data_IF_014322911978
#
_entry.id   IF_014322911978
#
_cell.length_a   1.000
_cell.length_b   1.000
_cell.length_c   1.000
_cell.angle_alpha   90.00
_cell.angle_beta   90.00
_cell.angle_gamma   90.00
#
_symmetry.space_group_name_H-M   'P 1'
#
loop_
_entity.id
_entity.type
_entity.pdbx_description
1 polymer ?
2 polymer ?
3 non-polymer ?
#
# COMPACT_ATOMS: atom_id res chain seq x y z
N UNK A 1 -10.35 0.05 13.27
CA UNK A 1 -9.06 0.29 12.58
C UNK A 1 -8.60 1.72 12.80
N UNK A 2 -7.29 1.93 12.75
CA UNK A 2 -6.73 3.27 12.93
C UNK A 2 -6.99 4.12 11.70
N UNK A 3 -7.72 5.21 11.88
CA UNK A 3 -8.05 6.08 10.77
C UNK A 3 -6.94 7.08 10.47
N UNK A 4 -6.47 7.09 9.25
CA UNK A 4 -5.39 7.96 8.79
C UNK A 4 -5.97 9.09 7.94
N UNK A 5 -5.63 10.33 8.28
CA UNK A 5 -6.17 11.46 7.51
C UNK A 5 -5.12 12.38 6.95
N UNK A 6 -5.34 12.67 5.69
CA UNK A 6 -4.47 13.53 4.93
C UNK A 6 -5.21 14.80 4.50
N UNK A 7 -4.35 15.82 4.46
CA UNK A 7 -4.76 17.14 3.99
C UNK A 7 -3.50 17.79 3.41
N UNK A 8 -3.65 18.49 2.27
CA UNK A 8 -4.91 18.68 1.55
C UNK A 8 -5.17 17.54 0.57
N UNK A 9 -6.37 17.51 0.00
CA UNK A 9 -6.72 16.48 -0.97
C UNK A 9 -5.91 16.74 -2.23
N UNK A 10 -5.71 18.02 -2.53
CA UNK A 10 -4.95 18.44 -3.70
C UNK A 10 -3.98 19.56 -3.33
N UNK A 11 -2.77 19.50 -3.88
CA UNK A 11 -1.77 20.52 -3.62
C UNK A 11 -1.13 20.99 -4.93
N UNK A 12 -1.79 21.95 -5.60
CA UNK A 12 -1.22 22.45 -6.86
C UNK A 12 0.00 23.32 -6.56
N UNK A 13 1.10 23.04 -7.23
CA UNK A 13 2.33 23.81 -7.02
C UNK A 13 3.04 24.06 -8.34
N UNK A 14 3.95 25.03 -8.32
CA UNK A 14 4.74 25.33 -9.49
C UNK A 14 6.09 24.72 -9.19
N UNK A 15 6.67 24.12 -10.22
CA UNK A 15 7.97 23.51 -10.00
C UNK A 15 8.88 24.44 -9.28
N UNK A 16 9.65 23.92 -8.42
CA UNK A 16 10.61 24.71 -7.70
C UNK A 16 10.08 25.20 -6.37
N UNK A 17 8.78 25.12 -6.19
CA UNK A 17 8.16 25.57 -4.93
C UNK A 17 8.48 24.60 -3.78
N UNK A 18 7.92 24.97 -2.71
CA UNK A 18 8.00 24.20 -1.51
C UNK A 18 6.69 23.41 -1.36
N UNK A 19 6.71 22.29 -0.70
CA UNK A 19 5.49 21.50 -0.52
C UNK A 19 5.46 20.85 0.85
N UNK A 20 4.27 20.94 1.47
CA UNK A 20 4.08 20.34 2.79
C UNK A 20 2.75 19.59 2.83
N UNK A 21 2.81 18.33 3.20
CA UNK A 21 1.64 17.48 3.29
C UNK A 21 1.41 17.04 4.73
N UNK A 22 0.15 17.02 5.15
CA UNK A 22 -0.20 16.63 6.50
C UNK A 22 -0.91 15.29 6.60
N UNK A 23 -0.59 14.56 7.66
CA UNK A 23 -1.19 13.26 7.90
C UNK A 23 -1.41 13.09 9.40
N UNK A 24 -2.62 12.66 9.77
CA UNK A 24 -2.97 12.45 11.16
C UNK A 24 -3.58 11.08 11.38
N UNK A 25 -3.35 10.53 12.56
CA UNK A 25 -3.87 9.22 12.93
C UNK A 25 -4.92 9.37 14.04
N UNK A 26 -5.85 8.43 14.10
CA UNK A 26 -6.90 8.46 15.12
C UNK A 26 -6.33 8.14 16.50
N UNK A 27 -5.11 7.61 16.53
CA UNK A 27 -4.45 7.28 17.79
C UNK A 27 -2.95 7.24 17.58
N UNK A 28 -2.20 7.36 18.69
CA UNK A 28 -0.75 7.35 18.62
C UNK A 28 -0.20 6.20 17.79
N UNK A 29 0.82 6.49 16.99
CA UNK A 29 1.43 5.48 16.15
C UNK A 29 2.73 4.99 16.79
N UNK A 30 2.91 5.29 18.07
CA UNK A 30 4.11 4.85 18.77
C UNK A 30 3.93 3.39 19.20
N UNK A 31 4.79 2.53 18.64
CA UNK A 31 4.77 1.10 18.92
C UNK A 31 5.31 0.82 20.33
N UNK A 32 4.92 -0.33 20.87
CA UNK A 32 5.36 -0.74 22.20
C UNK A 32 6.89 -0.89 22.26
N UNK A 33 7.51 -1.19 21.12
CA UNK A 33 8.97 -1.35 21.08
C UNK A 33 9.69 -0.01 20.92
N UNK A 34 8.93 1.08 20.99
CA UNK A 34 9.52 2.40 20.88
C UNK A 34 9.50 3.11 19.53
N UNK A 35 9.41 2.34 18.45
CA UNK A 35 9.40 2.92 17.10
C UNK A 35 8.04 3.46 16.67
N UNK A 36 8.06 4.32 15.66
CA UNK A 36 6.84 4.92 15.12
C UNK A 36 6.78 4.51 13.65
N UNK A 37 5.89 3.58 13.35
CA UNK A 37 5.76 3.07 12.01
C UNK A 37 4.79 3.83 11.10
N UNK A 38 5.21 5.04 10.73
CA UNK A 38 4.42 5.88 9.86
C UNK A 38 5.24 6.06 8.60
N UNK A 39 4.66 5.73 7.46
CA UNK A 39 5.39 5.80 6.20
C UNK A 39 4.67 6.60 5.10
N UNK A 40 5.46 7.08 4.15
CA UNK A 40 4.95 7.86 3.02
C UNK A 40 5.26 7.21 1.67
N UNK A 41 4.24 7.08 0.83
CA UNK A 41 4.40 6.50 -0.50
C UNK A 41 4.00 7.54 -1.56
N UNK A 42 4.55 7.37 -2.76
CA UNK A 42 4.23 8.24 -3.87
C UNK A 42 3.76 7.37 -5.01
N UNK A 43 2.61 7.70 -5.58
CA UNK A 43 2.10 6.93 -6.69
C UNK A 43 1.82 7.83 -7.88
N UNK A 44 2.44 7.50 -9.01
CA UNK A 44 2.23 8.27 -10.22
C UNK A 44 1.05 7.67 -10.95
N UNK A 45 0.37 8.46 -11.80
CA UNK A 45 -0.79 7.95 -12.53
C UNK A 45 -0.50 6.63 -13.25
N UNK A 46 -1.44 5.69 -13.15
CA UNK A 46 -1.27 4.41 -13.80
C UNK A 46 -0.10 3.58 -13.30
N UNK A 47 0.56 4.03 -12.24
CA UNK A 47 1.68 3.28 -11.66
C UNK A 47 1.32 2.83 -10.25
N UNK A 48 2.13 1.94 -9.69
CA UNK A 48 1.88 1.45 -8.33
C UNK A 48 2.66 2.28 -7.32
N UNK A 49 2.23 2.25 -6.04
CA UNK A 49 2.90 3.00 -4.97
C UNK A 49 4.38 2.67 -4.83
N UNK A 50 5.16 3.68 -4.50
CA UNK A 50 6.60 3.53 -4.29
C UNK A 50 6.86 4.05 -2.87
N UNK A 51 7.63 3.30 -2.10
CA UNK A 51 7.95 3.74 -0.74
C UNK A 51 8.96 4.88 -0.84
N UNK A 52 8.66 5.97 -0.15
CA UNK A 52 9.53 7.15 -0.15
C UNK A 52 10.22 7.32 1.20
N UNK A 53 9.44 7.25 2.27
CA UNK A 53 9.97 7.42 3.62
C UNK A 53 9.32 6.42 4.57
N UNK A 54 10.13 5.80 5.42
CA UNK A 54 9.62 4.85 6.40
C UNK A 54 10.00 5.30 7.79
N UNK A 55 9.20 4.92 8.78
CA UNK A 55 9.43 5.29 10.17
C UNK A 55 9.64 6.79 10.37
N UNK A 56 8.66 7.55 9.88
CA UNK A 56 8.65 9.01 10.00
C UNK A 56 9.65 9.84 9.19
N UNK A 57 10.94 9.57 9.32
CA UNK A 57 11.94 10.39 8.63
C UNK A 57 13.02 9.67 7.83
N UNK A 58 12.92 8.36 7.71
CA UNK A 58 13.94 7.62 6.98
C UNK A 58 13.62 7.50 5.49
N UNK A 59 14.52 8.04 4.66
CA UNK A 59 14.36 7.98 3.22
C UNK A 59 14.71 6.60 2.70
N UNK A 60 13.80 6.03 1.90
CA UNK A 60 14.01 4.70 1.34
C UNK A 60 15.07 4.75 0.24
N UNK A 61 15.63 3.60 -0.09
CA UNK A 61 16.66 3.51 -1.11
C UNK A 61 16.29 4.30 -2.38
N UNK A 62 17.25 5.07 -2.89
CA UNK A 62 17.03 5.84 -4.09
C UNK A 62 16.27 7.16 -3.95
N UNK A 63 15.62 7.37 -2.80
CA UNK A 63 14.85 8.58 -2.59
C UNK A 63 15.76 9.79 -2.36
N UNK A 64 15.64 10.83 -3.21
CA UNK A 64 16.47 12.03 -3.10
C UNK A 64 16.28 12.80 -1.80
N UNK A 65 17.31 13.54 -1.38
CA UNK A 65 17.24 14.28 -0.14
C UNK A 65 16.33 15.50 -0.14
N UNK A 66 15.67 15.79 -1.26
CA UNK A 66 14.76 16.94 -1.29
C UNK A 66 13.49 16.56 -0.55
N UNK A 67 13.36 15.28 -0.24
CA UNK A 67 12.24 14.75 0.51
C UNK A 67 12.63 14.58 1.97
N UNK A 68 11.75 14.97 2.89
CA UNK A 68 12.02 14.82 4.32
C UNK A 68 10.70 14.62 5.06
N UNK A 69 10.74 13.84 6.14
CA UNK A 69 9.55 13.57 6.92
C UNK A 69 9.75 13.90 8.38
N UNK A 70 8.67 14.25 9.07
CA UNK A 70 8.76 14.62 10.49
C UNK A 70 7.42 14.36 11.19
N UNK A 71 7.39 14.61 12.49
CA UNK A 71 6.16 14.41 13.24
C UNK A 71 6.34 13.40 14.36
N UNK A 72 5.28 13.16 15.13
CA UNK A 72 5.33 12.21 16.22
C UNK A 72 3.94 12.00 16.79
N UNK A 73 3.71 10.82 17.36
CA UNK A 73 2.42 10.53 17.96
C UNK A 73 1.27 10.35 16.98
N UNK A 74 0.47 11.40 16.80
CA UNK A 74 -0.66 11.33 15.89
C UNK A 74 -0.62 12.40 14.78
N UNK A 75 0.48 13.14 14.70
CA UNK A 75 0.61 14.20 13.70
C UNK A 75 1.95 14.16 12.99
N UNK A 76 1.89 14.08 11.65
CA UNK A 76 3.11 14.01 10.85
C UNK A 76 3.08 14.92 9.62
N UNK A 77 4.25 15.11 9.02
CA UNK A 77 4.34 15.98 7.86
C UNK A 77 5.45 15.58 6.88
N UNK A 78 5.11 15.58 5.60
CA UNK A 78 6.08 15.28 4.56
C UNK A 78 6.35 16.59 3.85
N UNK A 79 7.62 16.88 3.59
CA UNK A 79 7.97 18.13 2.92
C UNK A 79 8.94 17.90 1.77
N UNK A 80 8.85 18.77 0.77
CA UNK A 80 9.72 18.73 -0.40
C UNK A 80 10.29 20.13 -0.53
N UNK A 81 11.61 20.25 -0.46
CA UNK A 81 12.27 21.55 -0.54
C UNK A 81 11.95 22.29 -1.83
N UNK A 82 12.13 21.61 -2.96
CA UNK A 82 11.86 22.20 -4.27
C UNK A 82 11.35 21.14 -5.23
N UNK A 83 10.02 21.09 -5.38
CA UNK A 83 9.34 20.12 -6.23
C UNK A 83 9.88 20.00 -7.66
N UNK A 84 9.94 18.75 -8.15
CA UNK A 84 10.40 18.47 -9.51
C UNK A 84 9.33 17.65 -10.23
N UNK A 85 9.45 17.55 -11.54
CA UNK A 85 8.47 16.81 -12.34
C UNK A 85 8.25 15.36 -11.91
N UNK A 86 9.33 14.65 -11.66
CA UNK A 86 9.23 13.25 -11.26
C UNK A 86 8.56 13.06 -9.89
N UNK A 87 8.28 14.16 -9.20
CA UNK A 87 7.66 14.08 -7.88
C UNK A 87 6.14 14.25 -7.96
N UNK A 88 5.62 14.49 -9.16
CA UNK A 88 4.19 14.68 -9.33
C UNK A 88 3.46 13.35 -9.26
N UNK A 89 2.36 13.33 -8.50
CA UNK A 89 1.57 12.13 -8.34
C UNK A 89 0.80 12.21 -7.03
N UNK A 90 0.32 11.07 -6.53
CA UNK A 90 -0.43 11.08 -5.29
C UNK A 90 0.38 10.53 -4.13
N UNK A 91 0.40 11.26 -3.02
CA UNK A 91 1.13 10.86 -1.83
C UNK A 91 0.18 10.25 -0.80
N UNK A 92 0.57 9.11 -0.24
CA UNK A 92 -0.25 8.41 0.75
C UNK A 92 0.58 8.19 2.01
N UNK A 93 -0.01 8.39 3.17
CA UNK A 93 0.70 8.08 4.40
C UNK A 93 0.08 6.77 4.82
N UNK A 94 0.78 6.02 5.66
CA UNK A 94 0.27 4.74 6.09
C UNK A 94 0.97 4.35 7.38
N UNK A 95 0.23 3.68 8.26
CA UNK A 95 0.78 3.23 9.53
C UNK A 95 0.79 1.71 9.57
N UNK A 96 1.84 1.15 10.17
CA UNK A 96 1.94 -0.29 10.31
C UNK A 96 2.26 -0.64 11.76
N UNK A 97 1.96 0.29 12.66
CA UNK A 97 2.18 0.06 14.08
C UNK A 97 1.06 -0.83 14.59
N UNK A 98 -0.16 -0.58 14.13
CA UNK A 98 -1.33 -1.34 14.53
C UNK A 98 -1.89 -2.15 13.36
N UNK A 99 -2.35 -3.37 13.63
CA UNK A 99 -2.93 -4.22 12.60
C UNK A 99 -4.45 -4.09 12.71
N UNK A 100 -5.16 -3.96 11.57
CA UNK A 100 -4.60 -3.94 10.22
C UNK A 100 -3.96 -2.62 9.81
N UNK A 101 -2.97 -2.72 8.94
CA UNK A 101 -2.28 -1.54 8.42
C UNK A 101 -3.31 -0.73 7.66
N UNK A 102 -3.30 0.58 7.84
CA UNK A 102 -4.26 1.45 7.16
C UNK A 102 -3.56 2.57 6.41
N UNK A 103 -4.26 3.17 5.45
CA UNK A 103 -3.70 4.25 4.62
C UNK A 103 -4.51 5.53 4.66
N UNK A 104 -3.83 6.65 4.40
CA UNK A 104 -4.53 7.94 4.34
C UNK A 104 -5.23 7.99 3.00
N UNK A 105 -6.10 8.97 2.79
CA UNK A 105 -6.84 9.07 1.53
C UNK A 105 -6.01 9.61 0.37
N UNK A 106 -4.82 10.13 0.67
CA UNK A 106 -3.97 10.63 -0.38
C UNK A 106 -4.06 12.11 -0.70
N UNK A 107 -2.94 12.67 -1.15
CA UNK A 107 -2.84 14.08 -1.52
C UNK A 107 -2.24 14.11 -2.92
N UNK A 108 -2.96 14.73 -3.86
CA UNK A 108 -2.44 14.80 -5.23
C UNK A 108 -1.57 16.03 -5.43
N UNK A 109 -0.29 15.77 -5.70
CA UNK A 109 0.65 16.84 -5.95
C UNK A 109 0.61 17.05 -7.46
N UNK A 110 0.11 18.20 -7.89
CA UNK A 110 -0.01 18.48 -9.31
C UNK A 110 0.51 19.87 -9.69
N UNK A 111 0.73 20.07 -10.98
CA UNK A 111 1.22 21.33 -11.50
C UNK A 111 0.11 22.38 -11.46
N UNK A 112 0.48 23.59 -11.08
CA UNK A 112 -0.48 24.66 -11.03
C UNK A 112 -0.66 25.16 -12.48
N UNK A 113 -1.64 24.58 -13.17
CA UNK A 113 -1.97 24.93 -14.55
C UNK A 113 -2.92 26.12 -14.60
N UNK B 1 17.49 -7.52 -8.13
CA UNK B 1 16.42 -6.48 -8.18
C UNK B 1 15.08 -7.10 -7.80
N UNK B 2 14.37 -6.46 -6.87
CA UNK B 2 13.08 -6.96 -6.43
C UNK B 2 12.04 -6.87 -7.54
N UNK B 3 11.40 -7.99 -7.85
CA UNK B 3 10.37 -8.03 -8.87
C UNK B 3 9.10 -8.69 -8.36
N UNK B 4 8.01 -8.06 -8.57
CA UNK B 4 6.67 -8.53 -8.22
C UNK B 4 5.73 -8.29 -9.38
N UNK B 5 5.03 -9.32 -9.81
CA UNK B 5 4.09 -9.12 -10.93
C UNK B 5 2.83 -9.97 -10.76
N UNK B 6 1.74 -9.24 -10.66
CA UNK B 6 0.39 -9.80 -10.50
C UNK B 6 -0.21 -10.13 -11.87
N UNK B 7 -1.10 -11.10 -11.85
CA UNK B 7 -1.80 -11.55 -13.05
C UNK B 7 -3.12 -12.18 -12.64
N UNK B 8 -4.07 -12.25 -13.55
CA UNK B 8 -5.35 -12.86 -13.20
C UNK B 8 -6.55 -11.93 -13.17
N UNK B 9 -6.30 -10.63 -13.15
CA UNK B 9 -7.39 -9.66 -13.10
C UNK B 9 -8.29 -9.75 -14.33
N UNK B 10 -9.48 -9.18 -14.22
CA UNK B 10 -10.43 -9.21 -15.32
C UNK B 10 -11.77 -8.70 -14.88
N UNK B 11 -12.75 -8.75 -15.79
CA UNK B 11 -14.10 -8.29 -15.47
C UNK B 11 -14.94 -9.50 -15.12
N UNK B 12 -15.60 -9.46 -13.97
CA UNK B 12 -16.43 -10.57 -13.53
C UNK B 12 -17.78 -10.05 -13.04
N UNK B 13 -18.78 -10.93 -13.03
CA UNK B 13 -20.11 -10.55 -12.58
C UNK B 13 -20.20 -10.66 -11.07
N UNK B 14 -21.12 -9.90 -10.46
CA UNK B 14 -21.27 -9.99 -9.00
C UNK B 14 -21.54 -11.45 -8.64
N UNK B 15 -20.95 -11.91 -7.55
CA UNK B 15 -21.15 -13.30 -7.14
C UNK B 15 -20.20 -14.26 -7.83
N UNK B 16 -19.36 -13.73 -8.73
CA UNK B 16 -18.43 -14.59 -9.45
C UNK B 16 -17.18 -14.90 -8.64
N UNK B 17 -16.24 -15.62 -9.26
CA UNK B 17 -14.98 -15.99 -8.60
C UNK B 17 -13.82 -15.70 -9.53
N UNK B 18 -12.65 -15.45 -8.94
CA UNK B 18 -11.45 -15.13 -9.70
C UNK B 18 -10.21 -15.37 -8.86
N UNK B 19 -9.16 -15.93 -9.47
CA UNK B 19 -7.93 -16.17 -8.74
C UNK B 19 -6.80 -15.29 -9.27
N UNK B 20 -6.14 -14.58 -8.37
CA UNK B 20 -5.03 -13.72 -8.75
C UNK B 20 -3.72 -14.41 -8.40
N UNK B 21 -2.67 -14.10 -9.17
CA UNK B 21 -1.36 -14.69 -8.93
C UNK B 21 -0.31 -13.58 -8.90
N UNK B 22 0.78 -13.86 -8.19
CA UNK B 22 1.88 -12.91 -8.07
C UNK B 22 3.19 -13.67 -8.15
N UNK B 23 3.98 -13.37 -9.19
CA UNK B 23 5.28 -14.00 -9.37
C UNK B 23 6.30 -13.05 -8.74
N UNK B 24 7.27 -13.61 -8.02
CA UNK B 24 8.27 -12.78 -7.36
C UNK B 24 9.70 -13.27 -7.52
N UNK B 25 10.65 -12.36 -7.29
CA UNK B 25 12.08 -12.65 -7.37
C UNK B 25 12.88 -11.47 -6.83
N UNK B 26 14.11 -11.72 -6.40
CA UNK B 26 14.94 -10.64 -5.90
C UNK B 26 14.96 -10.46 -4.40
N UNK B 27 14.31 -11.35 -3.65
CA UNK B 27 14.29 -11.25 -2.20
C UNK B 27 14.01 -12.63 -1.61
N UNK B 28 14.43 -12.87 -0.36
CA UNK B 28 14.19 -14.15 0.29
C UNK B 28 12.70 -14.30 0.53
N UNK B 29 12.11 -15.26 -0.18
CA UNK B 29 10.66 -15.49 -0.11
C UNK B 29 10.10 -16.24 1.11
N UNK B 30 10.72 -17.35 1.49
CA UNK B 30 10.20 -18.14 2.60
C UNK B 30 10.00 -17.46 3.95
N UNK B 31 10.79 -16.43 4.26
CA UNK B 31 10.61 -15.76 5.54
C UNK B 31 9.81 -14.46 5.41
N UNK B 32 9.47 -14.11 4.17
CA UNK B 32 8.71 -12.91 3.93
C UNK B 32 7.22 -13.12 4.20
N UNK B 33 6.55 -12.08 4.67
CA UNK B 33 5.11 -12.14 4.90
C UNK B 33 4.58 -11.44 3.64
N UNK B 34 3.78 -12.15 2.86
CA UNK B 34 3.25 -11.57 1.63
C UNK B 34 1.84 -11.05 1.85
N UNK B 35 1.53 -9.95 1.17
CA UNK B 35 0.22 -9.28 1.29
C UNK B 35 -0.39 -8.89 -0.04
N UNK B 36 -1.71 -8.66 0.00
CA UNK B 36 -2.45 -8.15 -1.15
C UNK B 36 -3.08 -6.86 -0.65
N UNK B 37 -2.95 -5.79 -1.43
CA UNK B 37 -3.52 -4.49 -1.10
C UNK B 37 -4.26 -4.03 -2.35
N UNK B 38 -5.46 -3.48 -2.18
CA UNK B 38 -6.25 -3.04 -3.33
C UNK B 38 -6.46 -1.54 -3.30
N UNK B 39 -6.84 -1.00 -4.45
CA UNK B 39 -7.06 0.43 -4.58
C UNK B 39 -8.26 0.73 -5.46
N UNK B 40 -9.13 1.61 -4.96
CA UNK B 40 -10.32 2.03 -5.68
C UNK B 40 -10.56 3.49 -5.32
N UNK B 41 -11.13 4.28 -6.24
CA UNK B 41 -11.37 5.69 -5.92
C UNK B 41 -12.34 5.79 -4.73
N UNK B 42 -13.20 4.79 -4.61
CA UNK B 42 -14.18 4.74 -3.53
C UNK B 42 -13.52 4.73 -2.15
N UNK B 43 -12.64 3.76 -1.92
CA UNK B 43 -11.97 3.64 -0.62
C UNK B 43 -10.46 3.80 -0.60
N UNK B 44 -9.88 4.26 -1.69
CA UNK B 44 -8.43 4.45 -1.74
C UNK B 44 -7.67 3.15 -1.57
N UNK B 45 -6.50 3.22 -0.94
CA UNK B 45 -5.70 2.03 -0.70
C UNK B 45 -6.20 1.30 0.54
N UNK B 46 -6.39 -0.01 0.43
CA UNK B 46 -6.85 -0.77 1.57
C UNK B 46 -6.22 -2.16 1.61
N UNK B 47 -5.68 -2.51 2.76
CA UNK B 47 -5.05 -3.82 2.94
C UNK B 47 -6.16 -4.87 2.86
N UNK B 48 -5.88 -5.96 2.14
CA UNK B 48 -6.85 -7.04 1.95
C UNK B 48 -6.53 -8.33 2.72
N UNK B 49 -5.31 -8.83 2.57
CA UNK B 49 -4.91 -10.05 3.26
C UNK B 49 -3.41 -10.22 3.36
N UNK B 50 -3.00 -11.06 4.30
CA UNK B 50 -1.59 -11.35 4.51
C UNK B 50 -1.40 -12.80 4.88
N UNK B 51 -0.26 -13.36 4.48
CA UNK B 51 0.06 -14.74 4.80
C UNK B 51 1.50 -14.70 5.33
N UNK B 52 1.65 -15.08 6.60
CA UNK B 52 2.96 -15.08 7.24
C UNK B 52 3.87 -16.18 6.68
N UNK B 53 5.09 -16.25 7.22
CA UNK B 53 6.09 -17.22 6.80
C UNK B 53 5.92 -18.56 7.52
N UNK B 54 6.88 -19.46 7.30
CA UNK B 54 6.84 -20.78 7.91
C UNK B 54 6.98 -20.73 9.42
N UNK B 55 7.68 -19.70 9.93
CA UNK B 55 7.88 -19.54 11.36
C UNK B 55 6.55 -19.33 12.06
N UNK B 56 5.58 -18.80 11.31
CA UNK B 56 4.24 -18.55 11.83
C UNK B 56 3.25 -19.56 11.24
N UNK B 57 3.79 -20.63 10.68
CA UNK B 57 2.97 -21.69 10.10
C UNK B 57 2.04 -21.18 9.01
N UNK B 58 2.47 -20.12 8.33
CA UNK B 58 1.69 -19.53 7.25
C UNK B 58 0.34 -19.01 7.72
N UNK B 59 0.31 -18.46 8.93
CA UNK B 59 -0.93 -17.92 9.48
C UNK B 59 -1.48 -16.84 8.55
N UNK B 60 -2.78 -16.94 8.24
CA UNK B 60 -3.40 -15.97 7.35
C UNK B 60 -4.27 -14.96 8.10
N UNK B 61 -4.28 -13.73 7.59
CA UNK B 61 -5.07 -12.65 8.18
C UNK B 61 -5.79 -11.93 7.03
N UNK B 62 -7.02 -11.51 7.29
CA UNK B 62 -7.85 -10.87 6.27
C UNK B 62 -8.53 -9.60 6.76
N UNK B 63 -8.88 -8.71 5.84
CA UNK B 63 -9.60 -7.51 6.21
C UNK B 63 -11.00 -8.01 6.54
N UNK B 64 -11.68 -7.32 7.44
CA UNK B 64 -13.02 -7.75 7.83
C UNK B 64 -13.96 -7.80 6.63
N UNK B 65 -13.76 -6.89 5.69
CA UNK B 65 -14.61 -6.81 4.50
C UNK B 65 -14.52 -7.96 3.51
N UNK B 66 -13.49 -8.79 3.61
CA UNK B 66 -13.35 -9.92 2.68
C UNK B 66 -13.29 -11.27 3.38
N UNK B 67 -13.26 -11.26 4.71
CA UNK B 67 -13.18 -12.48 5.48
C UNK B 67 -14.30 -13.45 5.10
N UNK B 68 -13.93 -14.70 4.84
CA UNK B 68 -14.91 -15.71 4.48
C UNK B 68 -15.18 -15.85 2.98
N UNK B 69 -14.69 -14.90 2.19
CA UNK B 69 -14.89 -14.93 0.75
C UNK B 69 -13.56 -15.01 0.01
N UNK B 70 -12.52 -14.40 0.59
CA UNK B 70 -11.19 -14.38 -0.01
C UNK B 70 -10.27 -15.35 0.72
N UNK B 71 -9.37 -15.96 -0.03
CA UNK B 71 -8.39 -16.89 0.54
C UNK B 71 -7.02 -16.60 -0.02
N UNK B 72 -6.08 -16.24 0.85
CA UNK B 72 -4.71 -15.98 0.40
C UNK B 72 -3.92 -17.26 0.64
N UNK B 73 -2.99 -17.54 -0.26
CA UNK B 73 -2.16 -18.74 -0.16
C UNK B 73 -0.83 -18.43 -0.83
N UNK B 74 0.13 -19.33 -0.68
CA UNK B 74 1.42 -19.12 -1.29
C UNK B 74 2.07 -20.45 -1.63
N UNK B 75 3.04 -20.39 -2.54
CA UNK B 75 3.80 -21.56 -2.95
C UNK B 75 5.25 -21.15 -2.77
N UNK B 76 5.80 -21.45 -1.59
CA UNK B 76 7.19 -21.08 -1.29
C UNK B 76 8.16 -21.65 -2.31
N UNK B 77 7.83 -22.82 -2.87
CA UNK B 77 8.71 -23.45 -3.85
C UNK B 77 8.74 -22.68 -5.16
N UNK B 78 7.63 -22.03 -5.49
CA UNK B 78 7.53 -21.25 -6.72
C UNK B 78 7.72 -19.75 -6.46
N UNK B 79 7.77 -19.38 -5.19
CA UNK B 79 7.92 -17.98 -4.80
C UNK B 79 6.74 -17.18 -5.33
N UNK B 80 5.54 -17.72 -5.17
CA UNK B 80 4.34 -17.04 -5.63
C UNK B 80 3.28 -16.94 -4.55
N UNK B 81 2.48 -15.88 -4.62
CA UNK B 81 1.41 -15.67 -3.67
C UNK B 81 0.13 -15.66 -4.51
N UNK B 82 -0.98 -16.07 -3.91
CA UNK B 82 -2.26 -16.14 -4.63
C UNK B 82 -3.39 -15.54 -3.81
N UNK B 83 -4.46 -15.16 -4.50
CA UNK B 83 -5.62 -14.61 -3.85
C UNK B 83 -6.87 -15.16 -4.56
N UNK B 84 -7.56 -16.09 -3.90
CA UNK B 84 -8.77 -16.67 -4.47
C UNK B 84 -9.92 -15.82 -3.95
N UNK B 85 -10.60 -15.14 -4.87
CA UNK B 85 -11.70 -14.28 -4.49
C UNK B 85 -13.02 -14.91 -4.92
N UNK B 86 -13.85 -15.29 -3.95
CA UNK B 86 -15.14 -15.89 -4.26
C UNK B 86 -16.26 -14.98 -3.81
N UNK B 87 -17.45 -15.25 -4.31
CA UNK B 87 -18.62 -14.46 -3.97
C UNK B 87 -18.29 -12.97 -4.08
N UNK B 88 -17.67 -12.60 -5.20
CA UNK B 88 -17.27 -11.22 -5.44
C UNK B 88 -18.42 -10.22 -5.38
N UNK B 89 -18.09 -9.02 -4.90
CA UNK B 89 -19.07 -7.95 -4.80
C UNK B 89 -18.58 -6.73 -5.58
N UNK B 90 -19.50 -5.83 -5.91
CA UNK B 90 -19.14 -4.65 -6.66
C UNK B 90 -18.04 -3.84 -5.96
N UNK B 91 -18.17 -3.69 -4.65
CA UNK B 91 -17.19 -2.94 -3.87
C UNK B 91 -15.80 -3.59 -3.84
N UNK B 92 -15.68 -4.77 -4.44
CA UNK B 92 -14.38 -5.45 -4.47
C UNK B 92 -13.59 -4.94 -5.67
N UNK B 93 -14.25 -4.14 -6.50
CA UNK B 93 -13.62 -3.58 -7.70
C UNK B 93 -12.41 -2.72 -7.34
N UNK B 94 -11.34 -2.87 -8.12
CA UNK B 94 -10.13 -2.09 -7.90
C UNK B 94 -8.87 -2.70 -8.46
N UNK B 95 -7.75 -2.02 -8.27
CA UNK B 95 -6.48 -2.53 -8.72
C UNK B 95 -5.90 -3.30 -7.55
N UNK B 96 -5.54 -4.55 -7.77
CA UNK B 96 -4.97 -5.37 -6.71
C UNK B 96 -3.47 -5.44 -6.84
N UNK B 97 -2.78 -5.11 -5.75
CA UNK B 97 -1.33 -5.14 -5.75
C UNK B 97 -0.77 -6.19 -4.80
N UNK B 98 0.36 -6.73 -5.20
CA UNK B 98 1.09 -7.73 -4.44
C UNK B 98 2.25 -7.00 -3.80
N UNK B 99 2.49 -7.24 -2.52
CA UNK B 99 3.58 -6.60 -1.79
C UNK B 99 3.82 -7.48 -0.56
N UNK B 100 4.50 -6.95 0.44
CA UNK B 100 4.74 -7.73 1.63
C UNK B 100 5.69 -7.07 2.60
N UNK B 101 5.97 -7.75 3.70
CA UNK B 101 6.88 -7.22 4.70
C UNK B 101 7.74 -8.33 5.29
N UNK B 102 8.64 -7.91 6.16
CA UNK B 102 9.51 -8.82 6.90
C UNK B 102 9.23 -8.45 8.35
N UNK B 103 9.27 -9.46 9.24
CA UNK B 103 8.99 -9.23 10.65
C UNK B 103 9.64 -7.97 11.25
N UNK B 104 10.93 -7.76 10.97
CA UNK B 104 11.63 -6.61 11.52
C UNK B 104 11.50 -5.33 10.72
N UNK B 105 10.94 -5.44 9.50
CA UNK B 105 10.77 -4.29 8.62
C UNK B 105 9.31 -4.26 8.14
N UNK B 106 8.36 -3.98 9.05
CA UNK B 106 6.94 -3.94 8.76
C UNK B 106 6.41 -2.81 7.86
N UNK B 107 7.00 -2.68 6.68
CA UNK B 107 6.54 -1.67 5.72
C UNK B 107 6.53 -2.27 4.31
N UNK B 108 5.56 -1.84 3.50
CA UNK B 108 5.44 -2.33 2.12
C UNK B 108 6.46 -1.62 1.26
N UNK B 109 7.67 -2.17 1.25
CA UNK B 109 8.78 -1.62 0.51
C UNK B 109 8.67 -1.72 -1.00
N UNK B 110 8.10 -2.81 -1.50
CA UNK B 110 7.98 -3.01 -2.94
C UNK B 110 6.58 -3.49 -3.35
N UNK B 111 6.08 -2.90 -4.43
CA UNK B 111 4.75 -3.21 -4.95
C UNK B 111 4.80 -3.63 -6.41
N UNK B 112 3.97 -4.60 -6.78
CA UNK B 112 3.93 -5.00 -8.17
C UNK B 112 3.15 -3.91 -8.88
N UNK B 113 3.05 -3.95 -10.21
CA UNK B 113 2.32 -2.90 -10.92
C UNK B 113 0.81 -3.00 -10.77
N UNK B 114 0.34 -4.17 -10.37
CA UNK B 114 -1.09 -4.37 -10.17
C UNK B 114 -1.84 -5.06 -11.30
N UNK B 115 -2.99 -5.61 -10.93
CA UNK B 115 -3.87 -6.28 -11.87
C UNK B 115 -5.25 -5.71 -11.55
N UNK B 116 -6.02 -5.37 -12.59
CA UNK B 116 -7.35 -4.77 -12.41
C UNK B 116 -8.45 -5.79 -12.27
N UNK B 117 -9.26 -5.61 -11.23
CA UNK B 117 -10.39 -6.49 -10.95
C UNK B 117 -11.65 -5.66 -11.01
N UNK B 118 -12.54 -5.98 -11.95
CA UNK B 118 -13.78 -5.23 -12.07
C UNK B 118 -14.98 -6.14 -11.86
N UNK B 119 -15.77 -5.83 -10.84
CA UNK B 119 -16.96 -6.60 -10.53
C UNK B 119 -18.17 -5.76 -10.91
N UNK B 120 -18.78 -6.06 -12.06
CA UNK B 120 -19.93 -5.31 -12.51
C UNK B 120 -20.84 -6.11 -13.43
N UNK B 121 -22.14 -5.82 -13.34
CA UNK B 121 -23.12 -6.50 -14.16
C UNK B 121 -23.59 -5.62 -15.31
N UNK B 122 -23.14 -4.37 -15.34
CA UNK B 122 -23.54 -3.47 -16.41
C UNK B 122 -22.62 -2.26 -16.54
N UNK B 123 -22.27 -1.89 -17.77
CA UNK B 123 -21.39 -0.73 -17.99
C UNK B 123 -22.14 0.57 -17.71
#
# INVERSE_FOLDING_TARGET
DVVMTQTPLSLPVSLGNQASISCRSSQSLVHSNGNTYLHWYLQKPGQSPKLLIYKVSNRFSGVPDRFSGSGSGTDFTLKISRVEAEDLGVYFCSQSTHVPFTFGSGTKLEIKR
EVKLEESGGGLVQPGGSMKLSCATSGFTFSDAWMDWVRQSPEKGLEWVAEIRNKANNHATYYAESVKGRFTISRDDSKRRVYLQMNTLRAEDTGIYYCTGIYYHYPWFAYWGQGTLVTVSAEP
#
